data_IF_701660317280
#
_entry.id   IF_701660317280
#
_cell.length_a   1.000
_cell.length_b   1.000
_cell.length_c   1.000
_cell.angle_alpha   90.00
_cell.angle_beta   90.00
_cell.angle_gamma   90.00
#
_symmetry.space_group_name_H-M   'P 1'
#
loop_
_entity.id
_entity.type
_entity.pdbx_description
1 polymer ?
#
# COMPACT_ATOMS: atom_id res chain seq x y z
N UNK A 1 17.92 -10.57 -16.20
CA UNK A 1 18.67 -8.56 -15.22
C UNK A 1 18.93 -9.18 -14.06
N UNK A 2 19.93 -8.52 -13.76
CA UNK A 2 20.25 -8.73 -12.17
C UNK A 2 20.00 -7.56 -11.26
N UNK A 3 19.73 -7.54 -10.37
CA UNK A 3 19.48 -6.08 -9.24
C UNK A 3 20.18 -6.13 -8.23
N UNK A 4 21.10 -5.52 -8.63
CA UNK A 4 21.90 -4.91 -7.51
C UNK A 4 22.19 -3.48 -7.29
N UNK A 5 23.43 -2.88 -6.72
CA UNK A 5 23.82 -1.51 -6.01
C UNK A 5 23.64 -0.18 -7.58
N UNK A 6 24.61 -0.82 -8.57
CA UNK A 6 24.91 -0.34 -9.65
C UNK A 6 23.23 -0.01 -10.98
N UNK A 7 22.34 -1.04 -10.44
CA UNK A 7 21.16 -0.69 -11.22
C UNK A 7 20.10 0.32 -10.93
N UNK A 8 20.26 -0.25 -9.23
CA UNK A 8 19.09 0.74 -8.20
C UNK A 8 19.72 2.43 -8.46
N UNK A 9 21.05 2.39 -8.29
CA UNK A 9 21.55 4.00 -8.81
C UNK A 9 21.49 4.25 -9.96
N UNK A 10 21.56 3.75 -10.78
CA UNK A 10 21.49 3.94 -12.39
C UNK A 10 19.77 4.26 -12.58
N UNK A 11 19.03 3.65 -12.28
CA UNK A 11 17.51 3.51 -11.91
C UNK A 11 17.28 4.84 -11.74
N UNK A 12 17.48 5.10 -10.23
CA UNK A 12 17.07 6.46 -9.27
C UNK A 12 17.64 7.71 -10.06
N UNK A 13 18.97 7.69 -10.93
CA UNK A 13 19.62 8.58 -11.57
C UNK A 13 18.70 8.80 -12.77
N UNK A 14 17.90 8.18 -13.56
CA UNK A 14 16.77 8.15 -14.72
C UNK A 14 15.04 8.76 -14.21
N UNK A 15 15.09 8.50 -12.84
CA UNK A 15 13.63 8.47 -12.20
C UNK A 15 13.36 9.87 -11.10
N UNK A 16 14.57 10.13 -11.00
CA UNK A 16 14.77 11.17 -10.01
C UNK A 16 13.89 12.62 -10.44
N UNK A 17 12.53 13.05 -10.08
CA UNK A 17 12.22 14.24 -10.70
C UNK A 17 11.70 13.50 -11.88
N UNK A 18 10.78 12.78 -12.47
CA UNK A 18 10.26 12.38 -13.26
C UNK A 18 9.04 12.26 -12.46
N UNK A 19 7.55 12.08 -13.66
CA UNK A 19 6.16 12.67 -12.94
C UNK A 19 5.96 10.94 -12.49
N UNK A 20 4.65 10.50 -11.88
CA UNK A 20 4.10 9.17 -12.02
C UNK A 20 4.03 8.24 -13.11
N UNK A 21 3.85 9.09 -14.21
CA UNK A 21 3.52 8.37 -15.85
C UNK A 21 4.86 7.54 -16.36
N UNK A 22 6.15 8.51 -16.01
CA UNK A 22 7.31 8.02 -16.20
C UNK A 22 8.18 6.76 -15.55
N UNK A 23 7.97 7.38 -14.13
CA UNK A 23 8.22 6.31 -13.11
C UNK A 23 7.24 4.94 -13.91
N UNK A 24 6.16 5.01 -14.17
CA UNK A 24 5.22 3.77 -14.59
C UNK A 24 5.59 2.98 -15.51
N UNK A 25 5.85 3.89 -16.76
CA UNK A 25 6.43 3.52 -18.20
C UNK A 25 7.69 2.83 -18.02
N UNK A 26 8.80 3.39 -17.34
CA UNK A 26 10.08 2.73 -16.87
C UNK A 26 9.72 1.33 -15.68
N UNK A 27 9.12 1.39 -14.93
CA UNK A 27 8.73 -0.04 -14.47
C UNK A 27 7.89 -1.15 -15.27
N UNK A 28 7.14 -0.73 -16.12
CA UNK A 28 6.58 -1.95 -16.98
C UNK A 28 7.37 -1.70 -18.38
N UNK A 29 7.91 -1.17 -19.02
CA UNK A 29 8.81 -1.65 -19.64
C UNK A 29 10.13 -2.82 -19.03
N UNK A 30 10.71 -2.25 -17.67
CA UNK A 30 11.73 -3.23 -17.21
C UNK A 30 11.55 -4.86 -16.64
N UNK A 31 10.22 -4.53 -16.28
CA UNK A 31 9.89 -5.88 -15.48
C UNK A 31 8.63 -6.66 -16.26
N UNK A 32 7.68 -6.12 -17.19
CA UNK A 32 6.86 -6.80 -17.51
C UNK A 32 5.93 -7.36 -16.82
N UNK A 33 5.93 -8.69 -16.72
CA UNK A 33 4.76 -10.06 -16.48
C UNK A 33 5.53 -9.72 -14.67
N UNK A 34 6.77 -9.51 -14.65
CA UNK A 34 7.17 -9.71 -12.91
C UNK A 34 7.25 -8.34 -12.08
N UNK A 35 6.50 -7.34 -12.84
CA UNK A 35 5.98 -6.45 -11.77
C UNK A 35 4.38 -6.59 -11.39
N UNK A 36 4.71 -6.21 -9.93
CA UNK A 36 2.88 -6.24 -9.03
C UNK A 36 2.79 -5.40 -8.28
N UNK A 37 1.82 -5.37 -7.41
CA UNK A 37 1.59 -4.08 -6.60
C UNK A 37 0.96 -4.50 -5.70
N UNK A 38 1.38 -4.02 -4.47
CA UNK A 38 0.33 -4.37 -2.92
C UNK A 38 -0.69 -2.96 -3.15
N UNK A 39 -1.78 -3.37 -2.55
CA UNK A 39 -2.85 -2.38 -2.64
C UNK A 39 -3.44 -2.52 -1.17
N UNK A 40 -3.43 -1.48 -0.39
CA UNK A 40 -4.75 -1.22 0.31
C UNK A 40 -5.99 -0.42 -0.18
N UNK A 41 -5.78 0.27 -1.29
CA UNK A 41 -7.19 0.58 -1.84
C UNK A 41 -7.30 2.32 -1.23
N UNK A 42 -6.24 1.96 -0.48
CA UNK A 42 -6.28 3.69 -0.02
C UNK A 42 -6.11 5.07 -0.69
N UNK A 43 -6.49 5.88 -1.05
CA UNK A 43 -6.66 7.35 -1.88
C UNK A 43 -5.31 7.27 -3.27
N UNK A 44 -4.14 6.96 -2.23
CA UNK A 44 -3.16 6.48 -2.72
C UNK A 44 -2.92 5.69 -3.93
N UNK A 45 -3.29 4.39 -3.30
CA UNK A 45 -3.12 3.34 -4.35
C UNK A 45 -4.26 3.56 -5.40
N UNK A 46 -5.26 4.28 -4.89
CA UNK A 46 -6.59 4.12 -6.38
C UNK A 46 -6.10 5.50 -7.73
N UNK A 47 -4.89 6.45 -7.03
CA UNK A 47 -4.57 7.22 -7.96
C UNK A 47 -3.28 6.62 -8.84
N UNK A 48 -2.44 6.17 -8.29
CA UNK A 48 -1.81 5.02 -8.81
C UNK A 48 -1.83 3.71 -9.63
N UNK A 49 -3.42 3.16 -9.31
CA UNK A 49 -3.99 2.21 -10.24
C UNK A 49 -4.69 3.12 -11.36
N UNK A 50 -5.03 3.81 -11.15
CA UNK A 50 -5.60 4.85 -12.20
C UNK A 50 -4.57 5.41 -13.33
N UNK A 51 -3.48 5.63 -13.10
CA UNK A 51 -2.45 5.88 -14.01
C UNK A 51 -2.37 4.17 -14.51
N UNK A 52 -2.16 3.84 -14.00
CA UNK A 52 -1.05 2.16 -13.89
C UNK A 52 -2.33 1.45 -15.20
N UNK A 53 -3.44 1.29 -14.97
CA UNK A 53 -4.30 1.23 -16.26
C UNK A 53 -4.00 1.94 -17.55
N UNK A 54 -3.48 2.67 -17.76
CA UNK A 54 -3.53 3.29 -19.07
C UNK A 54 -1.68 2.43 -20.05
N UNK A 55 -1.38 2.02 -19.14
CA UNK A 55 0.07 1.28 -19.02
C UNK A 55 0.05 0.24 -19.50
N UNK A 56 -0.67 -0.80 -18.03
CA UNK A 56 -0.85 -1.95 -17.86
C UNK A 56 -2.05 -2.75 -17.25
N UNK A 57 -3.17 -2.08 -17.33
CA UNK A 57 -4.33 -2.36 -17.22
C UNK A 57 -4.42 -4.14 -16.33
N UNK A 58 -3.87 -5.17 -16.81
CA UNK A 58 -3.28 -6.39 -16.47
C UNK A 58 -2.66 -6.75 -15.30
N UNK A 59 -2.15 -5.56 -14.70
CA UNK A 59 -1.21 -5.70 -13.67
C UNK A 59 -1.39 -6.73 -12.29
N UNK A 60 -1.34 -7.49 -12.56
CA UNK A 60 -1.28 -8.21 -10.78
C UNK A 60 -1.24 -7.13 -9.38
N UNK A 61 -2.87 -6.91 -9.24
CA UNK A 61 -2.80 -5.98 -7.97
C UNK A 61 -2.98 -7.60 -6.65
N UNK A 62 -2.45 -6.75 -5.25
CA UNK A 62 -2.51 -7.73 -3.95
C UNK A 62 -3.13 -6.51 -3.06
N UNK A 63 -4.37 -7.37 -2.44
CA UNK A 63 -5.02 -6.73 -1.20
C UNK A 63 -4.93 -8.00 -0.53
N UNK A 64 -4.51 -7.70 0.68
CA UNK A 64 -4.29 -8.58 1.89
C UNK A 64 -5.72 -8.06 2.93
N UNK A 65 -6.67 -8.63 2.75
CA UNK A 65 -7.92 -8.36 3.52
C UNK A 65 -7.66 -9.60 4.97
N UNK A 66 -6.92 -8.65 6.13
CA UNK A 66 -6.90 -8.90 7.55
C UNK A 66 -8.28 -10.03 7.97
N UNK A 67 -9.53 -9.73 7.68
CA UNK A 67 -10.63 -10.07 8.26
C UNK A 67 -11.10 -8.86 9.37
N UNK A 68 -10.04 -7.48 8.97
CA UNK A 68 -10.81 -7.10 10.23
C UNK A 68 -10.73 -5.28 9.64
N UNK A 69 -10.93 -5.35 7.97
CA UNK A 69 -11.39 -3.86 7.25
C UNK A 69 -12.52 -3.54 7.94
N UNK A 70 -12.63 -2.38 6.98
CA UNK A 70 -13.89 -1.32 7.63
C UNK A 70 -14.85 -1.81 6.41
N UNK A 71 -16.06 -2.42 6.49
CA UNK A 71 -17.57 -2.77 5.93
C UNK A 71 -17.54 -1.80 4.65
N UNK A 72 -17.32 -0.60 4.46
CA UNK A 72 -17.13 0.00 3.39
C UNK A 72 -15.44 0.09 2.49
N UNK A 73 -14.55 -0.21 3.16
CA UNK A 73 -13.82 -1.10 2.52
C UNK A 73 -13.65 -1.83 1.85
N UNK A 74 -13.86 -2.67 2.31
CA UNK A 74 -14.43 -4.00 1.59
C UNK A 74 -15.87 -3.99 0.53
N UNK A 75 -16.49 -3.26 0.67
CA UNK A 75 -17.43 -2.64 -0.31
C UNK A 75 -17.08 -1.91 -1.59
N UNK A 76 -16.15 -0.71 -1.49
CA UNK A 76 -15.11 -0.31 -2.41
C UNK A 76 -14.19 -1.20 -2.99
N UNK A 77 -13.05 -1.85 -2.29
CA UNK A 77 -12.59 -2.73 -2.76
C UNK A 77 -13.13 -3.70 -4.34
N UNK A 78 -14.57 -4.07 -3.52
CA UNK A 78 -15.31 -5.02 -4.65
C UNK A 78 -15.58 -4.20 -5.90
N UNK A 79 -16.38 -3.15 -5.24
CA UNK A 79 -16.78 -1.62 -6.41
C UNK A 79 -15.57 -1.48 -7.13
N UNK A 80 -14.78 -1.34 -6.98
CA UNK A 80 -13.24 -0.49 -7.64
C UNK A 80 -12.97 -1.77 -8.56
N UNK A 81 -12.44 -3.01 -8.08
CA UNK A 81 -12.28 -4.40 -9.08
C UNK A 81 -13.37 -4.52 -9.91
N UNK A 82 -14.45 -4.74 -10.08
CA UNK A 82 -15.67 -4.35 -11.00
C UNK A 82 -15.82 -3.69 -11.51
N UNK A 83 -15.69 -2.50 -11.66
CA UNK A 83 -15.41 -1.12 -12.41
C UNK A 83 -14.52 -0.70 -12.83
N UNK A 84 -13.18 -0.95 -12.44
CA UNK A 84 -12.28 -0.61 -13.38
C UNK A 84 -11.59 -2.44 -13.83
N UNK A 85 -12.30 -3.20 -13.49
CA UNK A 85 -11.77 -4.84 -14.44
C UNK A 85 -10.63 -4.89 -13.84
N UNK A 86 -10.37 -4.82 -12.67
CA UNK A 86 -8.62 -4.97 -11.85
C UNK A 86 -8.85 -6.48 -11.83
N UNK A 87 -7.71 -6.83 -11.89
CA UNK A 87 -6.46 -8.27 -12.02
C UNK A 87 -6.47 -7.95 -10.49
N UNK A 88 -7.17 -7.88 -9.72
CA UNK A 88 -7.29 -7.65 -8.41
C UNK A 88 -6.89 -9.08 -7.85
N UNK A 89 -5.95 -9.40 -6.53
CA UNK A 89 -6.36 -10.77 -6.03
C UNK A 89 -6.35 -10.55 -4.41
N UNK A 90 -7.09 -10.63 -4.09
CA UNK A 90 -7.85 -10.78 -2.54
C UNK A 90 -6.85 -11.64 -2.10
N UNK A 91 -6.31 -11.50 -1.08
CA UNK A 91 -5.52 -12.76 -0.34
C UNK A 91 -5.94 -12.80 1.35
N UNK A 92 -6.22 -13.87 1.99
CA UNK A 92 -6.79 -13.61 3.11
C UNK A 92 -5.41 -14.79 3.95
N UNK A 93 -5.76 -14.52 5.32
CA UNK A 93 -4.91 -15.04 6.74
C UNK A 93 -4.67 -16.51 6.50
N UNK A 94 -3.62 -17.25 6.81
CA UNK A 94 -3.56 -18.78 6.61
C UNK A 94 -3.97 -18.83 7.99
N UNK A 95 -4.51 -18.06 8.66
CA UNK A 95 -4.98 -18.37 10.32
C UNK A 95 -6.45 -17.97 10.70
N UNK A 96 -7.45 -18.41 11.40
CA UNK A 96 -8.64 -17.58 11.09
C UNK A 96 -7.98 -16.93 12.35
N UNK A 97 -9.26 -15.81 12.70
CA UNK A 97 -9.47 -15.06 14.34
C UNK A 97 -9.61 -15.80 15.39
N UNK A 98 -10.08 -16.82 15.71
CA UNK A 98 -10.41 -17.62 16.74
C UNK A 98 -9.27 -18.34 16.87
N UNK A 99 -8.69 -19.03 15.75
CA UNK A 99 -7.21 -19.86 16.20
C UNK A 99 -6.19 -18.79 16.37
N UNK A 100 -6.15 -17.78 15.93
CA UNK A 100 -5.18 -16.52 15.81
C UNK A 100 -5.77 -15.83 17.69
N UNK A 101 -6.43 -16.02 18.13
CA UNK A 101 -6.91 -15.58 19.60
C UNK A 101 -6.60 -16.38 20.32
N UNK A 102 -7.14 -18.08 20.49
CA UNK A 102 -6.64 -19.07 20.95
C UNK A 102 -5.26 -19.22 21.25
N UNK A 103 -4.39 -18.96 20.28
CA UNK A 103 -2.64 -18.91 20.51
C UNK A 103 -2.21 -17.56 21.48
N UNK A 104 -2.95 -16.45 21.48
CA UNK A 104 -2.31 -15.13 21.90
C UNK A 104 -3.22 -15.37 23.47
N UNK A 105 -4.43 -15.32 23.37
CA UNK A 105 -5.07 -15.89 24.76
C UNK A 105 -5.98 -14.34 24.46
N UNK A 106 -6.42 -13.08 23.47
CA UNK A 106 -6.98 -11.81 23.65
C UNK A 106 -6.31 -11.72 21.88
N UNK A 107 -7.55 -10.73 22.14
CA UNK A 107 -8.19 -10.39 20.39
C UNK A 107 -6.39 -9.73 20.16
N UNK A 108 -5.60 -10.51 19.32
CA UNK A 108 -4.44 -9.60 19.51
C UNK A 108 -4.21 -7.94 18.64
N UNK A 109 -5.14 -7.22 18.08
CA UNK A 109 -5.29 -6.14 17.86
C UNK A 109 -5.02 -5.00 19.22
N UNK A 110 -5.72 -5.57 20.04
CA UNK A 110 -5.59 -5.07 21.18
C UNK A 110 -4.32 -5.08 22.09
N UNK A 111 -3.64 -6.13 22.43
CA UNK A 111 -2.56 -6.40 23.11
C UNK A 111 -1.04 -6.99 22.42
N UNK A 112 -1.36 -7.40 21.03
CA UNK A 112 0.03 -7.14 20.32
C UNK A 112 -0.23 -6.68 18.76
N UNK A 113 -0.41 -5.44 18.10
CA UNK A 113 -0.69 -5.25 16.58
C UNK A 113 0.56 -5.71 16.00
N UNK A 114 1.23 -5.78 16.54
CA UNK A 114 2.60 -6.14 15.83
C UNK A 114 2.44 -7.73 15.64
N UNK A 115 2.61 -8.94 15.82
CA UNK A 115 1.69 -10.05 15.97
C UNK A 115 0.45 -10.33 15.26
N UNK A 116 -0.66 -9.39 15.58
CA UNK A 116 -1.83 -9.36 14.99
C UNK A 116 -1.50 -9.27 13.14
N UNK A 117 -0.58 -7.98 12.92
CA UNK A 117 -0.03 -7.55 11.48
C UNK A 117 0.76 -9.21 11.18
N UNK A 118 1.48 -9.56 11.57
CA UNK A 118 2.56 -10.88 11.40
C UNK A 118 1.56 -11.52 11.13
N UNK A 119 0.78 -12.56 11.24
CA UNK A 119 -0.20 -13.60 11.59
C UNK A 119 -0.86 -13.02 9.98
N UNK A 120 -2.20 -12.09 10.38
CA UNK A 120 -3.20 -11.77 9.17
C UNK A 120 -2.76 -11.66 8.14
N UNK A 121 -1.68 -11.08 8.02
CA UNK A 121 -0.86 -9.94 6.79
C UNK A 121 0.50 -10.33 6.06
N UNK A 122 1.32 -10.52 7.14
CA UNK A 122 2.89 -10.50 6.69
C UNK A 122 3.13 -11.89 6.54
N UNK A 123 2.85 -12.98 6.72
CA UNK A 123 3.08 -14.48 6.30
C UNK A 123 2.66 -14.18 4.87
N UNK A 124 1.75 -13.90 4.99
CA UNK A 124 0.99 -14.08 3.58
C UNK A 124 1.83 -13.84 2.25
N UNK A 125 2.17 -12.39 3.17
CA UNK A 125 3.06 -11.50 1.93
C UNK A 125 4.25 -12.03 1.19
N UNK A 126 4.55 -13.09 2.68
CA UNK A 126 6.40 -13.21 2.55
C UNK A 126 6.14 -14.46 1.95
N UNK A 127 5.18 -15.05 1.37
CA UNK A 127 4.88 -16.11 0.13
C UNK A 127 4.49 -15.72 -1.13
N UNK A 128 3.98 -14.14 -1.16
CA UNK A 128 3.79 -13.72 -2.21
C UNK A 128 5.02 -12.50 -2.87
N UNK A 129 5.57 -12.53 -2.07
CA UNK A 129 6.65 -11.25 -2.32
C UNK A 129 7.74 -12.07 -3.69
N UNK A 130 8.44 -13.46 -3.46
CA UNK A 130 9.01 -13.88 -4.33
C UNK A 130 8.20 -14.50 -5.71
N UNK A 131 6.83 -13.96 -5.86
CA UNK A 131 6.47 -14.41 -7.33
C UNK A 131 6.65 -13.02 -8.07
N UNK A 132 7.29 -12.23 -7.95
CA UNK A 132 7.49 -10.75 -8.89
C UNK A 132 9.03 -10.52 -8.25
N UNK A 133 9.63 -9.95 -9.59
CA UNK A 133 10.79 -9.41 -9.76
C UNK A 133 10.80 -7.82 -8.77
N UNK A 134 9.83 -7.00 -8.71
CA UNK A 134 9.75 -5.92 -8.21
C UNK A 134 8.16 -5.62 -8.03
N UNK A 135 7.93 -4.84 -7.20
CA UNK A 135 6.42 -4.68 -6.61
C UNK A 135 6.65 -2.68 -6.08
N UNK A 136 5.48 -2.34 -7.19
CA UNK A 136 5.03 -1.12 -6.79
C UNK A 136 4.07 -0.62 -5.35
N UNK A 137 4.22 0.08 -5.09
CA UNK A 137 3.67 0.48 -3.69
C UNK A 137 3.81 2.18 -3.43
N UNK A 138 2.48 2.52 -3.48
CA UNK A 138 1.56 3.81 -2.91
C UNK A 138 1.99 4.62 -1.97
N UNK A 139 3.39 4.53 -1.44
CA UNK A 139 3.57 5.63 -0.77
C UNK A 139 4.42 6.78 -0.98
N UNK A 140 4.20 7.86 -0.29
CA UNK A 140 5.24 9.18 -0.10
C UNK A 140 5.34 9.52 0.72
N UNK A 141 6.57 10.70 0.66
CA UNK A 141 7.96 11.06 1.74
C UNK A 141 6.88 11.90 2.79
N UNK A 142 5.82 12.68 2.76
CA UNK A 142 5.08 13.49 3.49
C UNK A 142 3.80 12.47 4.60
N UNK A 143 3.78 10.96 4.23
CA UNK A 143 3.60 10.66 5.52
C UNK A 143 3.73 10.11 6.56
N UNK A 144 5.23 9.80 6.77
CA UNK A 144 5.71 9.91 7.68
C UNK A 144 7.59 10.16 7.89
N UNK A 145 8.02 10.84 9.27
CA UNK A 145 9.58 10.38 8.98
C UNK A 145 10.21 9.76 8.67
N UNK A 146 10.26 8.29 9.05
CA UNK A 146 10.37 7.22 8.18
C UNK A 146 10.42 7.06 6.84
N UNK A 147 9.53 7.63 5.81
CA UNK A 147 9.27 7.60 4.50
C UNK A 147 9.78 8.97 4.07
N UNK A 148 10.05 10.41 4.90
CA UNK A 148 10.66 11.61 4.44
C UNK A 148 11.69 11.47 2.94
N UNK A 149 12.70 9.82 3.49
CA UNK A 149 14.21 9.77 2.30
C UNK A 149 14.07 8.98 1.45
N UNK A 150 12.27 8.22 1.16
CA UNK A 150 11.84 7.06 -0.06
C UNK A 150 12.64 7.98 -1.63
N UNK A 151 13.19 7.03 -2.03
CA UNK A 151 13.40 7.33 -3.43
C UNK A 151 13.05 6.29 -4.48
N UNK A 152 12.89 6.79 -5.67
CA UNK A 152 11.80 5.79 -6.79
C UNK A 152 12.13 4.89 -6.83
N UNK A 153 13.16 4.44 -6.28
CA UNK A 153 13.53 2.29 -6.75
C UNK A 153 14.67 2.40 -5.06
N UNK A 154 13.83 1.33 -4.54
CA UNK A 154 14.89 0.83 -3.38
C UNK A 154 14.64 -0.32 -2.86
N UNK A 155 15.55 -1.60 -2.41
CA UNK A 155 15.58 -2.85 -1.70
C UNK A 155 15.24 -2.45 -0.47
N UNK A 156 13.76 -2.85 0.04
CA UNK A 156 13.53 -3.30 1.31
C UNK A 156 14.37 -4.31 2.41
N UNK A 157 13.76 -4.04 3.44
CA UNK A 157 14.74 -4.77 4.20
C UNK A 157 14.66 -6.77 4.08
N UNK A 158 14.06 -7.00 3.54
CA UNK A 158 13.76 -8.16 2.57
C UNK A 158 14.54 -8.97 0.94
N UNK A 159 15.00 -7.58 0.77
CA UNK A 159 15.51 -7.58 -0.19
C UNK A 159 14.77 -7.34 -1.33
N UNK A 160 13.73 -6.83 -1.04
CA UNK A 160 12.59 -6.96 -2.46
C UNK A 160 12.85 -5.74 -2.89
N UNK A 161 12.98 -5.42 -4.27
CA UNK A 161 12.68 -4.42 -5.20
C UNK A 161 11.74 -3.65 -4.58
N UNK A 162 11.66 -2.13 -4.34
CA UNK A 162 10.10 -1.66 -4.45
C UNK A 162 10.15 -0.38 -5.39
N UNK A 163 9.02 -0.26 -6.01
CA UNK A 163 9.28 0.92 -6.77
C UNK A 163 7.78 1.73 -6.34
N UNK A 164 8.23 3.23 -5.68
CA UNK A 164 7.70 4.49 -5.46
C UNK A 164 6.71 5.52 -6.47
N UNK A 165 5.83 5.41 -7.05
CA UNK A 165 5.62 6.48 -7.95
C UNK A 165 5.70 7.58 -7.25
N UNK A 166 4.64 7.23 -6.45
CA UNK A 166 4.12 9.06 -5.60
C UNK A 166 5.02 9.37 -4.72
N UNK A 167 6.73 9.01 -4.82
CA UNK A 167 7.22 9.07 -3.42
C UNK A 167 7.30 10.60 -3.28
N UNK A 168 7.52 11.53 -4.23
CA UNK A 168 7.41 12.79 -4.16
C UNK A 168 5.98 13.73 -4.37
N UNK A 169 4.86 13.17 -3.99
CA UNK A 169 3.45 13.72 -4.44
C UNK A 169 3.12 14.31 -3.05
N UNK A 170 2.33 15.23 -2.98
CA UNK A 170 1.85 15.78 -1.55
C UNK A 170 0.03 15.35 -1.55
N UNK A 171 -0.67 15.10 -0.04
CA UNK A 171 -2.12 15.09 -0.19
C UNK A 171 -2.64 15.74 -0.93
N UNK A 172 -2.69 16.78 -0.92
CA UNK A 172 -3.51 18.42 -1.41
C UNK A 172 -3.47 18.03 -3.27
N UNK A 173 -1.74 17.73 -3.65
CA UNK A 173 -2.17 17.41 -4.99
C UNK A 173 -2.96 15.76 -5.44
N UNK A 174 -3.02 15.35 -4.59
CA UNK A 174 -3.15 13.72 -5.17
C UNK A 174 -4.84 14.06 -4.71
N UNK A 175 -5.35 14.78 -3.52
CA UNK A 175 -7.25 14.89 -3.56
C UNK A 175 -7.67 15.96 -4.69
N UNK A 176 -6.62 16.61 -5.24
CA UNK A 176 -7.25 17.90 -6.38
C UNK A 176 -7.25 17.05 -7.57
N UNK A 177 -6.44 16.18 -7.74
CA UNK A 177 -6.12 15.18 -8.71
C UNK A 177 -7.71 14.15 -8.93
N UNK A 178 -7.80 13.35 -7.84
CA UNK A 178 -8.83 12.87 -7.59
C UNK A 178 -10.36 13.70 -7.29
N UNK A 179 -10.40 14.51 -7.09
CA UNK A 179 -11.68 15.61 -7.79
C UNK A 179 -11.95 16.16 -8.82
N UNK A 180 -10.47 16.42 -9.38
CA UNK A 180 -10.89 16.75 -11.17
C UNK A 180 -11.12 15.96 -12.29
N UNK A 181 -10.53 14.39 -11.42
CA UNK A 181 -10.31 13.40 -12.64
C UNK A 181 -11.79 12.29 -11.86
N UNK A 182 -12.74 12.70 -10.84
CA UNK A 182 -13.90 11.86 -10.20
C UNK A 182 -13.01 10.49 -10.15
N UNK A 183 -12.54 10.50 -9.60
CA UNK A 183 -11.15 9.36 -9.02
C UNK A 183 -12.50 8.67 -7.95
N UNK A 184 -12.65 7.53 -7.89
CA UNK A 184 -13.57 6.54 -6.83
C UNK A 184 -13.10 6.97 -5.84
N UNK A 185 -13.28 7.00 -4.83
CA UNK A 185 -12.22 6.61 -3.31
C UNK A 185 -13.45 6.26 -1.97
N UNK A 186 -12.46 5.42 -0.89
CA UNK A 186 -13.36 4.90 -0.10
C UNK A 186 -13.99 6.12 0.85
N UNK A 187 -15.53 6.42 0.87
CA UNK A 187 -16.42 6.88 1.70
C UNK A 187 -16.29 7.33 3.16
N UNK A 188 -14.75 6.89 3.59
CA UNK A 188 -14.31 6.82 5.05
C UNK A 188 -13.95 8.18 4.96
N UNK A 189 -13.21 8.71 3.95
CA UNK A 189 -12.62 9.84 4.07
C UNK A 189 -13.17 11.25 4.11
N UNK A 190 -14.57 10.99 3.86
CA UNK A 190 -15.62 12.18 3.90
C UNK A 190 -16.00 11.84 5.47
N UNK A 191 -15.26 11.05 6.24
CA UNK A 191 -16.05 10.77 7.48
C UNK A 191 -14.75 11.03 8.89
N UNK A 192 -13.85 12.21 8.12
CA UNK A 192 -12.16 12.10 8.90
C UNK A 192 -11.37 11.21 9.29
N UNK A 193 -11.47 10.03 7.92
CA UNK A 193 -10.89 9.05 8.29
C UNK A 193 -9.16 9.50 7.28
N UNK A 194 -8.27 9.64 7.93
CA UNK A 194 -7.17 10.06 7.10
C UNK A 194 -6.21 9.41 6.79
N UNK A 195 -6.15 8.28 6.87
CA UNK A 195 -5.25 6.84 6.83
C UNK A 195 -5.90 6.05 7.03
N UNK A 196 -6.48 5.05 6.05
CA UNK A 196 -7.41 3.74 6.33
C UNK A 196 -6.81 2.54 6.11
N UNK A 197 -6.59 1.54 7.55
CA UNK A 197 -6.51 0.21 7.69
C UNK A 197 -7.30 -0.96 8.53
N UNK A 198 -6.65 -1.59 9.13
CA UNK A 198 -7.99 -2.24 9.92
C UNK A 198 -8.84 -1.48 10.99
N UNK A 199 -10.44 -1.83 10.92
CA UNK A 199 -10.93 -1.02 11.60
C UNK A 199 -10.72 -0.70 13.33
N UNK A 200 -10.24 -2.12 13.66
CA UNK A 200 -9.88 -1.66 15.10
C UNK A 200 -8.56 -1.12 15.40
N UNK A 201 -7.71 -0.49 14.44
CA UNK A 201 -6.68 0.63 14.44
C UNK A 201 -6.58 1.78 14.14
N UNK A 202 -7.85 1.73 13.37
CA UNK A 202 -8.23 3.37 12.81
C UNK A 202 -9.05 3.87 13.52
N UNK A 203 -8.89 5.71 13.66
CA UNK A 203 -9.81 6.14 14.38
C UNK A 203 -10.00 7.64 13.84
N UNK A 204 -11.57 7.70 13.78
CA UNK A 204 -11.41 9.80 12.75
C UNK A 204 -11.17 10.51 13.64
N UNK A 205 -10.18 11.46 13.03
CA UNK A 205 -9.49 12.64 13.42
C UNK A 205 -9.68 13.83 12.78
N UNK A 206 -10.74 14.70 13.79
CA UNK A 206 -11.18 15.66 12.48
C UNK A 206 -9.71 16.92 12.54
N UNK A 207 -8.42 17.25 12.90
CA UNK A 207 -7.87 17.93 12.73
C UNK A 207 -6.71 17.69 13.59
N UNK A 208 -6.08 16.31 12.43
CA UNK A 208 -4.87 15.03 13.06
C UNK A 208 -3.10 16.26 12.55
N UNK A 209 -2.60 16.12 13.06
CA UNK A 209 -1.15 16.93 13.12
C UNK A 209 -0.74 16.63 11.66
N UNK A 210 -0.92 15.22 11.56
CA UNK A 210 -0.46 14.25 10.19
C UNK A 210 -1.93 13.51 10.00
N UNK A 211 -1.53 13.06 8.21
CA UNK A 211 -2.47 12.12 8.30
C UNK A 211 -2.43 10.58 9.03
N UNK A 212 -1.32 10.19 9.51
CA UNK A 212 -1.23 8.94 9.63
C UNK A 212 -1.48 8.79 11.55
N UNK A 213 -1.81 9.89 12.09
CA UNK A 213 -1.81 10.24 13.34
C UNK A 213 -3.52 9.20 13.89
N UNK A 214 -3.87 8.69 12.85
CA UNK A 214 -5.34 7.74 12.71
C UNK A 214 -5.15 6.41 13.28
N UNK A 215 -3.76 6.32 13.19
CA UNK A 215 -3.44 4.46 13.06
C UNK A 215 -2.44 4.41 13.90
N UNK A 216 -3.08 3.10 14.88
CA UNK A 216 -2.27 2.73 16.27
C UNK A 216 -2.57 3.91 17.50
N UNK A 217 -2.99 4.92 17.66
CA UNK A 217 -3.73 6.23 18.25
C UNK A 217 -2.56 5.97 19.82
N UNK A 218 -2.85 4.63 20.64
CA UNK A 218 -2.82 4.19 21.31
C UNK A 218 -1.46 3.29 21.67
N UNK A 219 -0.48 2.94 20.74
CA UNK A 219 0.26 2.71 20.56
C UNK A 219 2.03 3.16 19.85
N UNK A 220 3.20 2.87 19.74
CA UNK A 220 4.45 3.34 20.02
C UNK A 220 4.43 3.05 17.65
N UNK A 221 3.68 1.96 17.22
CA UNK A 221 3.12 1.87 16.10
C UNK A 221 3.13 2.93 14.99
N UNK A 222 4.40 2.99 14.42
CA UNK A 222 4.30 4.41 12.99
C UNK A 222 4.15 3.86 11.62
N UNK A 223 4.50 2.31 11.49
CA UNK A 223 4.72 1.72 10.27
C UNK A 223 3.69 0.24 10.41
N UNK A 224 3.69 -0.10 9.13
CA UNK A 224 3.02 -1.20 8.98
C UNK A 224 4.03 -2.18 8.42
N UNK A 225 4.21 -3.65 8.66
CA UNK A 225 4.82 -4.42 8.46
C UNK A 225 4.96 -4.45 6.52
N UNK A 226 3.81 -4.47 5.89
CA UNK A 226 4.15 -4.45 4.55
C UNK A 226 5.40 -3.70 3.60
N UNK A 227 5.60 -2.23 4.01
CA UNK A 227 6.60 -1.20 4.16
C UNK A 227 7.73 -1.34 4.87
N UNK A 228 8.66 -2.40 4.65
CA UNK A 228 10.25 -1.93 5.80
C UNK A 228 11.17 -1.77 5.19
N UNK A 229 11.50 0.21 4.96
CA UNK A 229 12.73 0.57 4.41
C UNK A 229 13.79 0.22 5.38
#
# INVERSE_FOLDING_TARGET
MKIDREFIEQANGKLLNTDIDGILKWAVETFGSDLGMTTTCSYNSVVLIYHLRKYYPDIELFFFDTGYHFPETVRFVKELREKWQLNLKIIEPEISHAELIAMIGDPPYKTNSDQCCYHLKIKSLLKILPLKKAWLSAIRRDQTPNRAKIRPVEIDSRGTLKIHPLYNRHRAELWDFIHQRKIPYNPLYDMNYHSIGCQPCTTAIENPSNERECRWHDSEKVECGLNRY
#
